data_IF_307689778864
#
_entry.id   IF_307689778864
#
_cell.length_a   1.000
_cell.length_b   1.000
_cell.length_c   1.000
_cell.angle_alpha   90.00
_cell.angle_beta   90.00
_cell.angle_gamma   90.00
#
_symmetry.space_group_name_H-M   'P 1'
#
loop_
_entity.id
_entity.type
_entity.pdbx_description
1 polymer ?
#
# COMPACT_ATOMS: atom_id res chain seq x y z
N UNK A 1 14.63 9.72 14.48
CA UNK A 1 14.07 8.66 13.78
C UNK A 1 12.86 8.19 14.37
N UNK A 2 11.42 8.19 12.49
CA UNK A 2 10.67 8.09 13.36
C UNK A 2 10.08 6.49 13.69
N UNK A 3 9.00 6.66 14.59
CA UNK A 3 8.76 5.42 15.20
C UNK A 3 8.24 4.95 13.63
N UNK A 4 8.39 3.22 13.74
CA UNK A 4 7.76 2.07 12.86
C UNK A 4 6.35 2.85 12.58
N UNK A 5 5.42 2.36 11.45
CA UNK A 5 3.95 2.53 11.76
C UNK A 5 3.32 1.37 12.37
N UNK A 6 2.07 1.26 13.12
CA UNK A 6 1.63 0.72 14.13
C UNK A 6 0.34 0.39 13.34
N UNK A 7 0.23 -0.77 13.19
CA UNK A 7 -0.99 -1.19 12.05
C UNK A 7 -2.02 -2.74 13.07
N UNK A 8 -2.80 -2.40 13.57
CA UNK A 8 -3.88 -3.13 14.47
C UNK A 8 -3.94 -4.64 13.69
N UNK A 9 -4.88 -5.66 14.38
CA UNK A 9 -4.90 -6.83 13.69
C UNK A 9 -6.52 -6.66 12.96
N UNK A 10 -6.52 -7.60 11.86
CA UNK A 10 -7.78 -6.96 11.11
C UNK A 10 -7.87 -5.90 10.13
N UNK A 11 -6.83 -4.98 10.56
CA UNK A 11 -6.57 -3.55 9.41
C UNK A 11 -6.16 -3.90 7.68
N UNK A 12 -6.76 -3.95 7.13
CA UNK A 12 -6.27 -4.28 5.66
C UNK A 12 -5.27 -3.18 5.27
N UNK A 13 -4.40 -3.61 5.12
CA UNK A 13 -3.32 -3.19 4.55
C UNK A 13 -2.85 -3.25 3.02
N UNK A 14 -2.01 -2.63 2.04
CA UNK A 14 -1.19 -3.00 1.00
C UNK A 14 0.27 -3.42 1.45
N UNK A 15 0.41 -4.39 1.16
CA UNK A 15 1.60 -4.78 1.37
C UNK A 15 2.70 -5.09 0.01
N UNK A 16 3.82 -5.00 0.18
CA UNK A 16 4.65 -4.83 -1.69
C UNK A 16 5.39 -6.60 -1.19
N UNK A 17 4.74 -7.46 -2.06
CA UNK A 17 5.54 -8.67 -1.93
C UNK A 17 6.63 -9.34 -2.79
N UNK A 18 7.42 -9.82 -1.93
CA UNK A 18 8.44 -10.69 -2.43
C UNK A 18 7.97 -11.88 -3.19
N UNK A 19 8.40 -11.82 -4.64
CA UNK A 19 8.49 -12.94 -5.53
C UNK A 19 9.84 -12.90 -6.40
N UNK A 20 10.44 -14.25 -6.42
CA UNK A 20 11.50 -14.33 -7.25
C UNK A 20 10.94 -14.36 -8.86
N UNK A 21 9.82 -14.83 -8.87
CA UNK A 21 9.84 -14.93 -10.37
C UNK A 21 8.41 -14.24 -10.94
N UNK A 22 8.09 -13.11 -10.23
CA UNK A 22 7.51 -12.13 -10.34
C UNK A 22 7.50 -10.90 -9.91
N UNK A 23 7.26 -9.96 -11.24
CA UNK A 23 7.81 -8.15 -10.82
C UNK A 23 7.40 -8.16 -8.93
N UNK A 24 7.64 -7.13 -8.16
CA UNK A 24 7.19 -6.47 -6.94
C UNK A 24 6.21 -5.45 -7.29
N UNK A 25 5.01 -6.92 -6.61
CA UNK A 25 3.66 -5.54 -6.79
C UNK A 25 3.23 -5.26 -5.22
N UNK A 26 2.70 -4.06 -5.15
CA UNK A 26 1.72 -4.19 -3.73
C UNK A 26 0.75 -4.92 -4.12
N UNK A 27 0.32 -5.45 -2.96
CA UNK A 27 -1.03 -6.40 -3.00
C UNK A 27 -2.03 -5.94 -1.64
N UNK A 28 -3.05 -6.35 -1.50
CA UNK A 28 -4.17 -6.15 -1.14
C UNK A 28 -4.14 -7.28 -0.06
N UNK A 29 -4.41 -6.90 1.67
CA UNK A 29 -3.91 -7.67 2.59
C UNK A 29 -5.09 -7.30 3.71
N UNK A 30 -4.59 -8.13 5.04
CA UNK A 30 -5.45 -7.96 5.68
C UNK A 30 -4.50 -8.39 6.88
N UNK A 31 -4.54 -7.98 8.23
CA UNK A 31 -3.44 -8.32 9.33
C UNK A 31 -4.41 -9.31 9.82
N UNK A 32 -3.72 -10.44 10.11
CA UNK A 32 -4.08 -11.55 11.11
C UNK A 32 -3.46 -11.36 12.38
N UNK A 33 -1.93 -11.43 12.66
CA UNK A 33 -1.14 -11.33 13.50
C UNK A 33 -0.56 -10.43 13.54
N UNK A 34 0.61 -9.91 14.59
CA UNK A 34 1.40 -9.79 15.02
C UNK A 34 2.62 -10.26 15.73
N UNK A 35 3.80 -10.87 14.49
CA UNK A 35 4.56 -11.34 14.90
C UNK A 35 5.64 -11.29 15.77
N UNK A 36 6.01 -10.05 15.51
CA UNK A 36 7.72 -9.01 16.24
C UNK A 36 7.17 -7.68 16.06
N UNK A 37 8.04 -6.61 17.12
CA UNK A 37 7.79 -5.44 16.56
C UNK A 37 7.62 -5.17 15.20
N UNK A 38 8.33 -5.15 14.26
CA UNK A 38 8.51 -5.09 13.28
C UNK A 38 7.88 -5.50 12.12
N UNK A 39 7.21 -6.78 12.50
CA UNK A 39 6.83 -8.19 11.56
C UNK A 39 5.34 -8.58 11.93
N UNK A 40 4.19 -8.49 10.61
CA UNK A 40 2.82 -8.87 10.40
C UNK A 40 2.89 -9.90 9.64
N UNK A 41 2.22 -11.00 10.34
CA UNK A 41 1.41 -12.15 9.37
C UNK A 41 -0.11 -11.77 8.82
N UNK A 42 -0.08 -11.61 7.45
CA UNK A 42 -0.92 -11.01 6.36
C UNK A 42 -1.74 -12.39 5.64
N UNK A 43 -2.84 -12.03 5.54
CA UNK A 43 -4.13 -12.87 4.25
C UNK A 43 -3.94 -11.72 2.86
N UNK A 44 -3.69 -12.68 2.00
CA UNK A 44 -3.88 -11.53 1.19
C UNK A 44 -5.44 -11.77 0.49
N UNK A 45 -5.47 -10.89 0.08
CA UNK A 45 -7.00 -11.20 -0.04
C UNK A 45 -7.24 -10.86 -1.84
N UNK A 46 -6.72 -12.01 -2.17
CA UNK A 46 -7.01 -12.36 -4.06
C UNK A 46 -8.61 -12.40 -4.38
N UNK A 47 -9.00 -12.37 -5.32
CA UNK A 47 -10.19 -12.37 -5.55
C UNK A 47 -10.18 -13.90 -6.32
N UNK A 48 -9.07 -14.30 -7.13
CA UNK A 48 -8.64 -15.47 -7.99
C UNK A 48 -8.37 -16.28 -7.65
N UNK A 49 -7.99 -16.57 -6.14
CA UNK A 49 -7.25 -18.16 -5.63
C UNK A 49 -8.57 -18.30 -4.65
N UNK A 50 -8.85 -19.69 -4.82
CA UNK A 50 -9.66 -20.13 -3.69
C UNK A 50 -8.68 -20.89 -2.45
N UNK A 51 -7.86 -21.19 -2.71
CA UNK A 51 -6.58 -21.01 -1.48
C UNK A 51 -6.14 -19.03 -0.98
N UNK A 52 -6.48 -18.94 0.20
CA UNK A 52 -6.31 -17.73 1.22
C UNK A 52 -4.68 -17.78 1.39
N UNK A 53 -3.41 -17.54 0.84
CA UNK A 53 -2.36 -17.27 1.02
C UNK A 53 -1.88 -15.97 2.31
N UNK A 54 -0.99 -16.78 3.19
CA UNK A 54 -0.34 -16.20 4.07
C UNK A 54 1.38 -15.67 4.05
N UNK A 55 1.39 -14.62 4.69
CA UNK A 55 2.69 -13.90 4.85
C UNK A 55 3.15 -13.51 5.77
N UNK A 56 4.23 -13.97 6.30
CA UNK A 56 4.52 -12.50 7.42
C UNK A 56 5.78 -11.86 6.54
N UNK A 57 5.47 -10.41 6.88
CA UNK A 57 5.72 -9.57 6.45
C UNK A 57 6.71 -8.25 6.86
N UNK A 58 7.54 -7.67 6.84
CA UNK A 58 8.23 -6.17 7.56
C UNK A 58 7.06 -4.73 7.83
N UNK A 59 7.03 -4.53 8.36
CA UNK A 59 6.20 -2.93 8.47
C UNK A 59 6.72 -2.18 7.69
N UNK A 60 8.08 -1.78 7.13
CA UNK A 60 8.77 -0.51 5.97
C UNK A 60 7.75 -1.25 4.93
N UNK A 61 7.32 -2.63 4.77
CA UNK A 61 6.68 -3.27 3.47
C UNK A 61 4.98 -2.98 3.27
N UNK A 62 4.45 -2.44 4.36
CA UNK A 62 3.18 -2.03 4.63
C UNK A 62 2.90 -0.72 4.70
N UNK A 63 1.74 -0.49 3.80
CA UNK A 63 1.22 0.35 4.11
C UNK A 63 -0.32 0.51 4.12
N UNK A 64 -0.87 1.18 4.92
CA UNK A 64 -1.93 1.77 5.46
C UNK A 64 -2.55 2.28 4.36
N UNK A 65 -4.49 1.98 4.46
CA UNK A 65 -5.50 2.10 2.78
C UNK A 65 -5.42 3.36 2.87
N UNK A 66 -4.96 4.42 3.81
CA UNK A 66 -4.80 5.63 3.47
C UNK A 66 -3.52 6.12 2.18
N UNK A 67 -2.88 4.98 2.07
CA UNK A 67 -2.04 5.33 1.13
C UNK A 67 -2.23 4.67 0.27
N UNK A 68 -3.30 4.41 -0.58
CA UNK A 68 -4.22 3.24 -1.88
C UNK A 68 -3.88 4.33 -2.96
N UNK A 69 -3.90 5.55 -3.07
CA UNK A 69 -3.31 6.59 -4.10
C UNK A 69 -2.38 5.97 -4.66
N UNK A 70 -0.62 6.70 -3.36
CA UNK A 70 0.48 6.40 -4.32
C UNK A 70 0.41 4.69 -4.58
N UNK A 71 -0.15 4.14 -3.78
CA UNK A 71 0.26 2.62 -4.07
C UNK A 71 -0.25 1.86 -5.60
N UNK A 72 -1.63 2.57 -5.35
CA UNK A 72 -1.74 2.37 -7.56
C UNK A 72 -1.25 3.10 -8.34
N UNK A 73 -0.61 4.26 -8.02
CA UNK A 73 0.63 5.06 -8.93
C UNK A 73 1.73 4.10 -9.11
N UNK A 74 2.18 3.99 -8.16
CA UNK A 74 3.62 2.61 -7.67
C UNK A 74 3.74 1.66 -8.66
N UNK A 75 1.87 0.96 -8.18
CA UNK A 75 1.91 -0.18 -9.52
C UNK A 75 1.92 -0.06 -10.45
N UNK A 76 1.46 1.32 -11.31
CA UNK A 76 1.08 1.65 -12.42
C UNK A 76 2.55 2.16 -13.13
N UNK A 77 3.66 2.91 -12.36
CA UNK A 77 5.11 2.83 -12.86
C UNK A 77 5.89 1.76 -12.59
N UNK A 78 5.74 0.75 -11.86
CA UNK A 78 5.98 -0.70 -12.17
C UNK A 78 5.72 -1.25 -13.38
N UNK A 79 4.63 -0.51 -14.11
CA UNK A 79 4.01 -1.12 -15.32
C UNK A 79 3.76 -2.68 -15.22
N UNK A 80 2.60 -3.32 -13.74
CA UNK A 80 2.11 -4.33 -13.69
C UNK A 80 0.74 -4.22 -14.30
N UNK A 81 0.65 -5.32 -15.05
CA UNK A 81 -0.58 -5.17 -16.02
C UNK A 81 -1.82 -5.85 -15.51
N UNK A 82 -1.43 -6.67 -13.78
CA UNK A 82 -2.27 -6.81 -12.87
C UNK A 82 -3.14 -6.73 -11.85
N UNK A 83 -3.04 -4.74 -12.28
CA UNK A 83 -4.10 -4.12 -11.70
C UNK A 83 -5.08 -3.70 -13.23
N UNK A 84 -6.19 -3.70 -12.42
CA UNK A 84 -7.49 -3.01 -12.94
C UNK A 84 -7.83 -2.15 -13.45
N UNK A 85 -7.10 -0.78 -12.69
CA UNK A 85 -7.23 0.52 -12.71
C UNK A 85 -6.13 1.21 -13.51
N UNK A 86 -6.06 0.72 -14.87
CA UNK A 86 -4.77 1.17 -16.28
C UNK A 86 -5.32 2.38 -16.30
N UNK A 87 -5.01 3.42 -15.18
CA UNK A 87 -5.14 4.95 -15.18
C UNK A 87 -4.24 5.20 -16.19
N UNK A 88 -4.77 6.20 -16.87
CA UNK A 88 -3.99 6.78 -18.24
C UNK A 88 -3.42 7.84 -17.66
N UNK A 89 -2.15 8.17 -18.30
CA UNK A 89 -1.07 9.06 -17.56
C UNK A 89 -1.27 10.31 -17.50
N UNK A 90 -2.51 10.77 -18.33
CA UNK A 90 -3.15 12.59 -17.38
C UNK A 90 -3.73 12.34 -16.32
N UNK A 91 -4.28 11.11 -16.08
CA UNK A 91 -4.71 10.93 -15.04
C UNK A 91 -3.79 10.66 -13.78
N UNK A 92 -3.20 10.22 -13.50
CA UNK A 92 -1.56 9.89 -12.48
C UNK A 92 -1.19 11.35 -12.34
N UNK A 93 -1.09 12.27 -13.52
CA UNK A 93 0.00 13.60 -13.28
C UNK A 93 -1.51 14.48 -12.22
N UNK A 94 -2.91 13.99 -13.13
CA UNK A 94 -3.91 15.15 -12.14
C UNK A 94 -4.20 15.06 -10.73
N UNK A 95 -4.13 13.52 -10.46
CA UNK A 95 -3.85 13.16 -8.86
C UNK A 95 -2.60 12.93 -8.11
N UNK A 96 -1.61 12.67 -8.73
CA UNK A 96 -0.24 13.35 -8.20
C UNK A 96 -0.21 14.90 -8.07
N UNK A 97 -0.54 15.48 -8.71
CA UNK A 97 -1.07 17.14 -8.72
C UNK A 97 -1.70 17.20 -7.61
N UNK A 98 -2.92 17.00 -7.59
CA UNK A 98 -4.09 17.20 -6.11
C UNK A 98 -3.69 17.17 -4.73
N UNK A 99 -2.76 15.63 -4.98
CA UNK A 99 -2.19 15.17 -3.56
C UNK A 99 -0.84 16.45 -3.00
N UNK A 100 -0.44 16.42 -3.91
CA UNK A 100 0.76 17.60 -3.66
C UNK A 100 -0.22 18.92 -3.05
N UNK A 101 -1.09 19.49 -3.73
CA UNK A 101 -1.63 20.48 -2.98
C UNK A 101 -2.48 20.15 -1.96
N UNK A 102 -2.84 19.34 -1.72
CA UNK A 102 -3.81 18.84 -0.42
C UNK A 102 -2.92 18.53 1.07
N UNK A 103 -1.72 18.32 0.86
CA UNK A 103 -0.77 18.16 1.43
C UNK A 103 -0.09 19.35 1.99
N UNK A 104 0.41 20.97 0.86
CA UNK A 104 0.49 21.75 0.88
C UNK A 104 -0.56 22.57 1.85
N UNK A 105 -1.89 22.80 1.06
CA UNK A 105 -2.97 23.40 2.28
C UNK A 105 -2.92 22.94 3.57
N UNK A 106 -2.51 21.66 3.51
CA UNK A 106 -2.42 21.36 5.63
C UNK A 106 -1.13 21.61 6.04
N UNK A 107 -0.15 22.09 5.46
CA UNK A 107 1.37 22.53 5.96
C UNK A 107 1.21 24.16 6.08
N UNK A 108 -0.23 25.25 5.87
CA UNK A 108 0.00 26.07 6.76
C UNK A 108 -0.46 26.01 8.25
N UNK A 109 0.64 27.29 8.83
CA UNK A 109 0.20 26.75 10.20
C UNK A 109 -1.10 27.46 10.63
N UNK A 110 -1.62 26.77 11.36
CA UNK A 110 -2.80 27.61 12.35
C UNK A 110 -2.50 29.01 12.19
N UNK A 111 -2.98 29.94 11.41
CA UNK A 111 -3.17 31.41 12.24
C UNK A 111 -3.98 31.78 12.99
N UNK A 112 -3.14 31.60 14.87
CA UNK A 112 -3.99 32.30 15.31
C UNK A 112 -4.88 33.29 15.36
#
# INVERSE_FOLDING_TARGET
>A
MSSPPQFYVTDSVWYLSKSLHAPKRWKLARIISVVDKDMYLLEEQSKEDEVKKCFIVQAERIRGMGSTIEVLLDNNRRRDRGVTFDLQRNQVWYIEARIKQDVEWRSFPDND
#
